data_IF_903858030975
#
_entry.id   IF_903858030975
#
_cell.length_a   1.000
_cell.length_b   1.000
_cell.length_c   1.000
_cell.angle_alpha   90.00
_cell.angle_beta   90.00
_cell.angle_gamma   90.00
#
_symmetry.space_group_name_H-M   'P 1'
#
loop_
_entity.id
_entity.type
_entity.pdbx_description
1 polymer ?
#
# COMPACT_ATOMS: atom_id res chain seq x y z
N UNK A 1 16.10 -18.86 5.98
CA UNK A 1 15.37 -18.10 5.65
C UNK A 1 15.85 -17.28 4.45
N UNK A 2 15.49 -17.74 3.23
CA UNK A 2 15.93 -16.64 2.18
C UNK A 2 14.53 -16.30 1.22
N UNK A 3 14.18 -15.21 1.27
CA UNK A 3 12.82 -14.49 0.36
C UNK A 3 13.52 -13.83 -0.66
N UNK A 4 13.87 -14.50 -1.48
CA UNK A 4 14.25 -13.52 -3.43
C UNK A 4 13.26 -12.75 -3.62
N UNK A 5 13.09 -11.52 -3.65
CA UNK A 5 12.36 -10.99 -3.99
C UNK A 5 12.70 -10.35 -5.63
N UNK A 6 12.28 -10.86 -7.12
CA UNK A 6 12.87 -10.30 -8.19
C UNK A 6 11.95 -9.04 -8.89
N UNK A 7 11.53 -8.12 -8.72
CA UNK A 7 11.19 -7.61 -9.14
C UNK A 7 11.58 -6.90 -10.48
N UNK A 8 10.85 -6.76 -11.48
CA UNK A 8 11.25 -6.39 -12.97
C UNK A 8 10.63 -4.58 -12.65
N UNK A 9 11.43 -3.69 -12.80
CA UNK A 9 10.69 -2.41 -13.12
C UNK A 9 11.06 -1.67 -14.68
N UNK A 10 10.18 -1.34 -14.83
CA UNK A 10 9.92 -0.50 -16.31
C UNK A 10 9.86 0.60 -16.52
N UNK A 11 11.16 1.25 -17.17
CA UNK A 11 11.61 2.48 -17.63
C UNK A 11 10.16 2.60 -18.67
N UNK A 12 9.12 4.51 -18.42
CA UNK A 12 8.35 5.06 -19.37
C UNK A 12 9.28 5.39 -19.99
N UNK A 13 9.41 5.59 -21.05
CA UNK A 13 10.19 7.04 -22.01
C UNK A 13 9.07 7.67 -22.02
N UNK A 14 8.93 9.01 -22.21
CA UNK A 14 8.48 9.88 -22.73
C UNK A 14 8.67 11.08 -23.98
N UNK A 15 7.80 11.10 -24.91
CA UNK A 15 8.81 11.93 -26.43
C UNK A 15 8.28 13.00 -26.01
N UNK A 16 9.52 13.97 -26.16
CA UNK A 16 10.03 15.25 -26.50
C UNK A 16 9.31 15.94 -26.87
N UNK A 17 8.44 17.10 -26.76
CA UNK A 17 8.02 18.31 -27.47
C UNK A 17 8.69 20.15 -27.23
N UNK A 18 9.59 20.74 -27.31
CA UNK A 18 9.60 21.94 -28.10
C UNK A 18 9.24 23.18 -27.13
N UNK A 19 10.22 23.96 -26.12
CA UNK A 19 10.15 25.18 -26.02
C UNK A 19 8.91 26.33 -26.13
N UNK A 20 9.04 27.68 -25.47
CA UNK A 20 9.96 28.18 -25.26
C UNK A 20 9.05 29.68 -24.65
N UNK A 21 10.07 30.74 -24.24
CA UNK A 21 9.71 31.81 -23.17
C UNK A 21 8.68 32.16 -22.17
N UNK A 22 9.25 32.51 -20.93
CA UNK A 22 9.88 33.82 -20.86
C UNK A 22 8.45 34.25 -19.72
N UNK A 23 8.84 34.78 -18.43
CA UNK A 23 9.85 35.51 -17.71
C UNK A 23 9.84 35.81 -16.00
N UNK A 24 10.68 36.09 -15.67
CA UNK A 24 11.45 36.43 -14.33
C UNK A 24 10.78 38.08 -14.17
N UNK A 25 10.39 37.83 -12.55
CA UNK A 25 10.84 38.64 -11.90
C UNK A 25 10.57 38.65 -10.35
N UNK A 26 11.23 39.00 -9.52
CA UNK A 26 11.33 38.81 -8.23
C UNK A 26 10.60 39.75 -7.10
N UNK A 27 10.95 39.20 -6.01
CA UNK A 27 10.82 39.83 -4.53
C UNK A 27 10.32 40.59 -3.64
N UNK A 28 9.62 41.03 -2.62
CA UNK A 28 9.58 41.33 -1.76
C UNK A 28 7.95 42.89 -1.21
N UNK A 29 7.39 42.46 -0.51
CA UNK A 29 7.97 43.22 0.84
C UNK A 29 6.25 43.15 2.12
N UNK A 30 7.01 42.43 2.97
CA UNK A 30 6.34 43.15 3.99
C UNK A 30 4.24 43.88 4.29
N UNK A 31 3.52 43.19 5.47
CA UNK A 31 3.17 43.93 6.06
C UNK A 31 2.02 43.15 7.22
N UNK A 32 1.91 42.84 8.43
CA UNK A 32 1.61 43.59 9.32
C UNK A 32 0.49 42.95 9.70
N UNK A 33 -0.34 42.16 11.13
CA UNK A 33 -1.28 42.18 11.63
C UNK A 33 -1.63 40.61 12.17
N UNK A 34 -0.81 40.30 13.37
CA UNK A 34 -1.43 40.22 14.70
C UNK A 34 -2.65 40.03 14.85
N UNK A 35 -2.69 38.46 15.76
CA UNK A 35 -3.79 38.21 16.99
C UNK A 35 -3.47 36.82 17.14
N UNK A 36 -2.73 36.41 17.72
CA UNK A 36 -3.24 36.40 19.43
C UNK A 36 -3.95 34.64 19.63
N UNK A 37 -2.68 33.88 20.00
CA UNK A 37 -3.39 32.81 20.87
C UNK A 37 -3.02 31.35 20.84
N UNK A 38 -1.58 31.54 21.67
CA UNK A 38 -0.48 30.31 21.72
C UNK A 38 -0.97 29.70 22.91
N UNK A 39 -1.81 28.51 23.57
CA UNK A 39 -1.59 27.75 24.30
C UNK A 39 -0.43 26.80 24.62
N UNK A 40 0.59 27.40 25.54
CA UNK A 40 1.10 26.68 26.22
C UNK A 40 1.29 26.41 27.72
N UNK A 41 1.78 24.73 27.81
CA UNK A 41 1.36 24.09 28.57
C UNK A 41 1.94 24.28 29.95
N UNK A 42 1.52 24.52 31.27
CA UNK A 42 1.30 24.86 32.35
C UNK A 42 1.16 23.04 33.36
N UNK A 43 2.36 22.61 33.48
CA UNK A 43 2.01 21.36 34.25
C UNK A 43 3.64 21.41 35.39
N UNK A 44 3.25 22.03 36.25
CA UNK A 44 4.59 22.01 37.00
C UNK A 44 4.29 23.04 38.20
N UNK A 45 3.05 23.22 38.76
CA UNK A 45 3.04 24.55 39.82
C UNK A 45 2.15 23.91 41.14
N UNK A 46 1.42 22.78 40.98
CA UNK A 46 0.68 22.44 42.12
C UNK A 46 0.99 21.49 43.40
N UNK A 47 2.23 21.73 43.27
CA UNK A 47 3.01 20.76 44.36
C UNK A 47 3.70 21.40 45.49
N UNK A 48 4.03 23.05 45.35
CA UNK A 48 4.31 23.52 46.24
C UNK A 48 4.03 25.08 46.86
N UNK A 49 2.75 24.61 47.82
CA UNK A 49 2.24 25.38 48.38
C UNK A 49 1.97 25.02 49.71
N UNK A 50 2.26 24.61 50.95
CA UNK A 50 2.06 24.36 52.15
C UNK A 50 3.42 24.37 52.93
N UNK A 51 4.45 24.64 53.13
CA UNK A 51 5.08 24.43 53.87
C UNK A 51 6.13 25.79 53.82
N UNK A 52 5.66 27.32 54.32
CA UNK A 52 6.43 27.96 55.39
C UNK A 52 5.59 29.41 55.51
N UNK A 53 5.21 29.68 57.04
CA UNK A 53 5.23 31.17 57.55
C UNK A 53 4.42 30.99 58.71
N UNK A 54 5.00 30.36 59.77
CA UNK A 54 5.33 31.61 60.93
C UNK A 54 6.06 30.81 61.75
N UNK A 55 7.46 31.05 62.29
CA UNK A 55 8.85 31.49 63.16
C UNK A 55 8.16 32.64 63.67
N UNK A 56 7.45 32.63 65.73
CA UNK A 56 7.12 33.40 66.54
C UNK A 56 6.81 32.27 67.61
N UNK A 57 7.68 32.57 68.55
CA UNK A 57 7.84 31.79 69.62
C UNK A 57 6.94 32.45 70.83
N UNK A 58 5.76 32.41 71.19
CA UNK A 58 5.37 32.77 72.53
C UNK A 58 5.98 31.62 73.78
N UNK A 59 7.04 32.03 74.59
CA UNK A 59 6.78 31.12 75.71
C UNK A 59 5.66 31.28 76.39
N UNK A 60 5.08 30.47 76.96
CA UNK A 60 4.18 30.08 77.85
C UNK A 60 3.26 28.49 77.86
N UNK A 61 3.65 27.72 78.57
CA UNK A 61 2.98 26.42 78.98
C UNK A 61 1.49 26.11 79.15
N UNK A 62 0.88 25.75 78.30
CA UNK A 62 -0.31 25.50 78.48
C UNK A 62 -0.44 24.28 77.47
N UNK A 63 -0.98 23.12 78.77
CA UNK A 63 -1.57 21.42 77.74
C UNK A 63 -2.77 21.83 76.68
N UNK A 64 -2.28 21.03 75.74
CA UNK A 64 -3.55 20.70 74.37
C UNK A 64 -3.30 19.43 74.09
N UNK A 65 -3.22 18.20 74.98
CA UNK A 65 -3.75 17.07 74.12
C UNK A 65 -4.63 17.30 73.93
N UNK A 66 -5.16 17.26 72.69
CA UNK A 66 -6.51 17.12 72.02
C UNK A 66 -7.19 16.01 72.18
N UNK A 67 -8.77 16.00 73.08
CA UNK A 67 -8.89 14.57 74.03
C UNK A 67 -9.20 13.24 72.69
N UNK A 68 -8.90 12.27 72.98
CA UNK A 68 -9.08 11.34 72.34
C UNK A 68 -10.59 11.23 71.16
N UNK A 69 -11.73 12.18 72.10
CA UNK A 69 -13.08 12.53 70.96
C UNK A 69 -13.14 13.60 70.04
N UNK A 70 -12.05 14.45 70.51
CA UNK A 70 -11.79 15.43 69.32
C UNK A 70 -10.87 14.90 68.08
N UNK A 71 -10.01 14.08 68.51
CA UNK A 71 -8.45 13.57 67.51
C UNK A 71 -10.29 12.52 66.65
N UNK A 72 -10.93 11.83 67.42
CA UNK A 72 -11.96 11.10 66.73
C UNK A 72 -13.03 11.94 65.92
N UNK A 73 -13.33 12.83 65.80
CA UNK A 73 -14.26 13.32 65.37
C UNK A 73 -13.51 14.11 64.02
N UNK A 74 -12.28 14.58 64.32
CA UNK A 74 -11.31 15.32 63.19
C UNK A 74 -11.52 13.99 62.15
N UNK A 75 -11.05 12.68 62.36
CA UNK A 75 -10.80 11.22 61.85
C UNK A 75 -12.01 11.21 61.00
N UNK A 76 -13.22 11.14 61.71
CA UNK A 76 -14.86 10.86 60.81
C UNK A 76 -15.00 11.74 59.72
N UNK A 77 -14.27 13.61 60.22
CA UNK A 77 -14.81 14.08 58.96
C UNK A 77 -13.54 14.15 57.82
N UNK A 78 -12.57 13.86 58.02
CA UNK A 78 -11.39 13.17 57.32
C UNK A 78 -11.95 12.00 56.10
N UNK A 79 -12.44 11.22 56.98
CA UNK A 79 -13.17 10.28 56.37
C UNK A 79 -14.40 10.61 55.26
N UNK A 80 -15.52 10.84 55.97
CA UNK A 80 -16.43 11.90 55.28
C UNK A 80 -16.23 12.38 53.77
N UNK A 81 -15.04 13.11 53.99
CA UNK A 81 -14.51 13.83 53.02
C UNK A 81 -13.63 13.11 51.90
N UNK A 82 -13.41 11.95 52.18
CA UNK A 82 -12.51 11.02 51.40
C UNK A 82 -13.74 10.27 50.47
N UNK A 83 -14.86 10.27 51.52
CA UNK A 83 -15.57 8.87 50.65
C UNK A 83 -16.75 9.75 50.03
N UNK A 84 -16.82 11.11 49.75
CA UNK A 84 -17.29 11.93 49.34
C UNK A 84 -16.20 12.43 48.04
N UNK A 85 -15.59 12.11 48.19
CA UNK A 85 -14.25 12.36 46.54
C UNK A 85 -14.61 11.02 46.28
N UNK A 86 -14.30 10.15 46.98
CA UNK A 86 -14.21 8.58 46.05
C UNK A 86 -15.51 8.49 45.56
N UNK A 87 -16.79 9.04 45.79
CA UNK A 87 -17.99 8.72 45.42
C UNK A 87 -17.99 9.94 44.26
N UNK A 88 -17.51 10.87 43.84
CA UNK A 88 -17.36 11.89 42.59
C UNK A 88 -16.22 11.89 41.75
N UNK A 89 -15.83 10.63 42.26
CA UNK A 89 -14.70 10.64 41.26
C UNK A 89 -14.93 9.46 39.61
N UNK A 90 -15.99 8.14 41.24
CA UNK A 90 -16.79 7.09 40.39
C UNK A 90 -17.32 7.45 39.80
N UNK A 91 -18.28 8.30 39.95
CA UNK A 91 -19.92 8.73 39.19
C UNK A 91 -18.68 9.78 38.02
N UNK A 92 -17.86 10.34 37.79
CA UNK A 92 -16.43 11.18 37.08
C UNK A 92 -16.26 9.97 36.03
N UNK A 93 -15.82 9.15 36.87
CA UNK A 93 -15.33 7.77 35.91
C UNK A 93 -16.55 6.88 34.95
N UNK A 94 -17.64 6.95 35.88
CA UNK A 94 -18.83 6.65 34.65
C UNK A 94 -19.24 7.18 33.84
N UNK A 95 -19.33 8.44 33.63
CA UNK A 95 -19.53 9.65 32.79
C UNK A 95 -18.52 9.33 31.85
N UNK A 96 -16.87 9.46 32.45
CA UNK A 96 -16.13 9.26 31.18
C UNK A 96 -16.16 7.63 30.55
N UNK A 97 -16.24 6.87 30.62
CA UNK A 97 -16.63 5.34 30.29
C UNK A 97 -17.80 5.36 29.34
N UNK A 98 -18.93 6.39 29.96
CA UNK A 98 -19.99 6.48 28.75
C UNK A 98 -19.63 7.48 26.95
N UNK A 99 -18.88 8.65 27.41
CA UNK A 99 -18.13 9.09 26.11
C UNK A 99 -17.17 7.96 25.52
N UNK A 100 -17.54 7.31 24.49
CA UNK A 100 -17.17 6.81 23.28
C UNK A 100 -15.01 7.56 23.23
N UNK A 101 -13.94 6.91 23.83
CA UNK A 101 -12.67 7.70 23.17
C UNK A 101 -13.11 8.23 21.77
N UNK A 102 -12.12 9.01 21.88
CA UNK A 102 -11.95 10.10 20.33
C UNK A 102 -11.65 8.72 19.23
N UNK A 103 -11.75 9.18 18.63
CA UNK A 103 -11.64 7.86 17.28
C UNK A 103 -9.82 7.96 16.38
N UNK A 104 -9.24 6.95 17.78
CA UNK A 104 -7.84 7.03 17.52
C UNK A 104 -7.22 7.12 15.74
N UNK A 105 -6.91 8.61 15.35
CA UNK A 105 -6.30 9.19 14.43
C UNK A 105 -5.58 7.76 13.34
N UNK A 106 -5.78 7.15 11.89
CA UNK A 106 -5.84 6.25 11.74
C UNK A 106 -3.52 7.23 11.16
N UNK A 107 -3.06 6.01 12.04
CA UNK A 107 -1.58 6.67 11.77
C UNK A 107 -0.65 6.09 10.89
N UNK A 108 -0.06 6.78 9.70
CA UNK A 108 0.36 6.26 8.81
C UNK A 108 2.46 6.38 9.26
N UNK A 109 3.21 5.64 8.62
CA UNK A 109 4.27 5.97 9.26
C UNK A 109 5.15 5.97 7.49
N UNK A 110 6.29 6.75 6.88
CA UNK A 110 6.36 6.29 5.96
C UNK A 110 8.11 5.98 6.11
N UNK A 111 8.91 5.14 5.39
CA UNK A 111 9.85 4.65 5.50
C UNK A 111 10.70 4.65 4.04
N UNK A 112 12.04 5.19 3.89
CA UNK A 112 12.45 4.94 2.51
C UNK A 112 13.43 4.42 2.57
N UNK A 113 13.65 3.08 1.48
CA UNK A 113 14.70 2.29 0.86
C UNK A 113 15.45 2.46 -0.16
N UNK A 114 16.51 2.33 0.25
CA UNK A 114 17.50 2.29 -0.83
C UNK A 114 17.76 0.60 -1.49
N UNK A 115 17.66 0.32 -2.41
CA UNK A 115 18.38 -0.96 -3.31
C UNK A 115 20.03 -0.59 -3.99
N UNK A 116 20.50 -0.72 -2.52
CA UNK A 116 21.76 -1.16 -2.74
C UNK A 116 22.33 -2.62 -3.60
N UNK A 117 23.59 -2.41 -4.19
CA UNK A 117 23.92 -3.88 -5.41
C UNK A 117 24.43 -4.65 -4.28
N UNK A 118 24.47 -4.81 -2.83
CA UNK A 118 24.37 -5.53 -1.93
C UNK A 118 23.34 -6.76 -1.28
N UNK A 119 22.39 -6.31 -2.01
CA UNK A 119 21.06 -7.01 -1.67
C UNK A 119 20.33 -7.01 -0.68
N UNK A 120 21.37 -6.01 0.58
CA UNK A 120 20.60 -5.49 1.72
C UNK A 120 19.72 -4.42 1.52
N UNK A 121 18.22 -4.75 1.83
CA UNK A 121 17.70 -3.13 2.00
C UNK A 121 17.77 -2.29 2.86
N UNK A 122 18.29 -1.07 3.13
CA UNK A 122 18.73 0.15 3.72
C UNK A 122 17.17 0.88 4.16
N UNK A 123 16.95 0.63 5.37
CA UNK A 123 16.06 1.66 5.55
C UNK A 123 16.14 2.42 5.93
N UNK A 124 15.16 4.17 5.95
CA UNK A 124 16.11 4.87 6.56
C UNK A 124 14.39 5.87 7.00
N UNK A 125 14.70 7.05 7.85
CA UNK A 125 13.68 7.76 8.22
C UNK A 125 13.29 9.11 7.21
N UNK A 126 14.03 9.41 6.83
CA UNK A 126 14.36 10.48 5.71
C UNK A 126 14.48 10.29 4.37
N UNK A 127 13.70 11.40 3.83
CA UNK A 127 13.66 11.26 1.95
C UNK A 127 15.02 10.98 1.51
N UNK A 128 15.42 10.23 0.52
CA UNK A 128 17.11 10.19 -0.08
C UNK A 128 17.09 11.52 -0.81
N UNK A 129 17.85 12.17 -1.22
CA UNK A 129 18.65 12.79 -1.82
C UNK A 129 20.05 12.95 -2.81
N UNK A 130 19.63 13.13 -4.77
CA UNK A 130 20.93 12.66 -5.15
C UNK A 130 21.95 13.55 -4.46
N UNK A 131 23.49 12.38 -4.43
CA UNK A 131 25.04 13.11 -4.10
C UNK A 131 25.13 13.20 -5.20
N UNK A 132 26.25 14.36 -5.48
CA UNK A 132 26.94 14.50 -6.65
C UNK A 132 28.23 14.38 -6.33
N UNK A 133 29.17 13.48 -6.60
CA UNK A 133 30.96 12.73 -6.45
C UNK A 133 31.50 13.27 -8.38
N UNK A 134 32.95 13.55 -8.34
CA UNK A 134 33.33 14.22 -9.24
C UNK A 134 33.42 13.56 -10.37
N UNK A 135 33.27 11.57 -10.72
CA UNK A 135 32.63 10.92 -11.20
C UNK A 135 31.07 10.63 -11.49
N UNK A 136 30.48 10.32 -10.21
CA UNK A 136 29.56 9.34 -9.99
C UNK A 136 28.36 10.37 -8.67
N UNK A 137 27.51 9.91 -9.50
CA UNK A 137 26.02 10.73 -9.58
C UNK A 137 25.35 9.13 -8.22
N UNK A 138 25.11 9.05 -7.03
CA UNK A 138 24.64 7.77 -6.13
C UNK A 138 23.22 9.05 -5.46
N UNK A 139 22.23 8.10 -4.75
CA UNK A 139 21.37 8.05 -4.11
C UNK A 139 22.02 7.98 -2.50
N UNK A 140 21.38 8.95 -1.45
CA UNK A 140 21.81 8.55 -0.28
C UNK A 140 20.57 9.10 0.77
N UNK A 141 20.16 8.45 1.60
CA UNK A 141 19.52 8.87 2.63
C UNK A 141 20.12 9.17 4.04
N UNK A 142 19.54 9.87 5.20
CA UNK A 142 19.93 10.19 6.57
C UNK A 142 18.96 9.35 7.07
N UNK A 143 19.59 9.40 8.43
CA UNK A 143 18.83 8.53 9.38
C UNK A 143 18.62 6.89 9.65
N UNK A 144 19.45 6.03 9.12
CA UNK A 144 19.25 4.90 8.95
C UNK A 144 18.44 4.26 10.46
N UNK A 145 17.53 3.41 9.83
CA UNK A 145 16.77 2.66 10.79
C UNK A 145 17.43 1.15 10.90
N UNK A 146 18.65 0.76 12.06
CA UNK A 146 19.07 -0.48 12.14
C UNK A 146 18.00 -1.59 12.43
N UNK A 147 17.01 -1.49 12.85
CA UNK A 147 15.69 -2.50 12.74
C UNK A 147 14.61 -1.67 13.36
N UNK A 148 13.87 -1.51 11.91
CA UNK A 148 12.61 -1.34 11.30
C UNK A 148 11.61 -1.96 12.35
N UNK A 149 11.47 -3.21 12.59
CA UNK A 149 10.93 -3.99 13.29
C UNK A 149 10.25 -3.15 14.39
N UNK A 150 11.65 -2.97 15.47
CA UNK A 150 11.64 -2.82 16.95
C UNK A 150 11.52 -1.19 16.90
N UNK A 151 11.56 -0.60 15.67
CA UNK A 151 11.13 0.75 15.33
C UNK A 151 9.57 1.06 16.06
N UNK A 152 8.74 0.04 14.76
CA UNK A 152 7.48 0.13 15.24
C UNK A 152 7.45 -0.45 16.05
N UNK A 153 7.59 -1.25 17.02
CA UNK A 153 7.04 -1.99 17.77
C UNK A 153 6.86 -0.93 19.21
N UNK A 154 8.06 -0.30 19.04
CA UNK A 154 8.49 0.93 20.23
C UNK A 154 7.53 1.91 19.59
N UNK A 155 7.15 2.56 18.63
CA UNK A 155 5.95 3.69 18.28
C UNK A 155 4.81 2.75 18.29
N UNK A 156 3.78 2.69 19.74
CA UNK A 156 2.78 2.24 19.87
C UNK A 156 1.44 3.08 18.67
N UNK A 157 0.51 2.41 17.90
CA UNK A 157 -0.50 3.02 17.38
C UNK A 157 -0.14 3.09 15.72
N UNK A 158 1.25 3.01 15.37
CA UNK A 158 0.65 2.96 13.52
C UNK A 158 0.03 1.41 13.03
N UNK A 159 -0.88 2.12 12.27
CA UNK A 159 -1.74 1.20 11.68
C UNK A 159 -1.31 0.05 10.59
N UNK A 160 -0.50 1.17 9.94
CA UNK A 160 0.33 0.37 8.61
C UNK A 160 1.83 1.58 8.36
N UNK A 161 2.79 1.08 8.16
CA UNK A 161 4.02 1.47 6.85
C UNK A 161 3.71 1.19 6.12
N UNK A 162 4.47 2.59 4.94
CA UNK A 162 4.39 2.94 3.46
C UNK A 162 6.21 2.57 4.13
N UNK A 163 6.82 1.73 2.73
CA UNK A 163 7.93 1.40 2.53
C UNK A 163 8.53 1.90 1.09
N UNK A 164 9.08 3.35 0.78
CA UNK A 164 9.13 3.69 -0.82
C UNK A 164 10.62 3.54 -1.03
N UNK A 165 10.57 2.85 -1.72
CA UNK A 165 11.59 2.18 -2.35
C UNK A 165 12.66 2.68 -3.66
N UNK A 166 13.94 2.86 -3.04
CA UNK A 166 14.52 3.47 -4.38
C UNK A 166 15.51 3.12 -5.12
N UNK A 167 15.71 3.11 -6.38
CA UNK A 167 16.57 2.65 -7.10
C UNK A 167 17.30 3.56 -8.17
N UNK A 168 18.17 3.81 -8.48
CA UNK A 168 19.59 4.51 -8.79
C UNK A 168 19.10 4.28 -10.32
N UNK A 169 18.94 2.97 -10.84
CA UNK A 169 17.97 2.57 -12.19
C UNK A 169 16.86 3.20 -12.60
N UNK A 170 15.91 3.14 -11.83
CA UNK A 170 15.04 4.20 -12.03
C UNK A 170 14.63 5.27 -12.37
N UNK A 171 15.68 6.16 -12.37
CA UNK A 171 15.38 7.33 -12.61
C UNK A 171 17.14 7.71 -13.27
N UNK A 172 17.57 6.75 -13.54
CA UNK A 172 19.23 6.79 -14.26
C UNK A 172 18.98 7.77 -15.73
N UNK A 173 18.25 7.70 -16.66
CA UNK A 173 17.63 8.54 -17.92
C UNK A 173 17.57 9.95 -17.28
N UNK A 174 17.06 10.12 -16.61
CA UNK A 174 16.58 11.62 -16.31
C UNK A 174 17.81 12.20 -15.43
N UNK A 175 18.36 11.22 -14.67
CA UNK A 175 19.33 11.91 -13.63
C UNK A 175 20.68 12.01 -15.03
N UNK A 176 21.15 11.16 -16.31
CA UNK A 176 21.98 11.09 -16.96
C UNK A 176 21.66 12.46 -17.86
N UNK A 177 20.72 12.53 -18.14
CA UNK A 177 19.97 13.71 -18.96
C UNK A 177 20.35 14.96 -18.32
N UNK A 178 19.94 15.74 -17.32
CA UNK A 178 20.29 16.50 -16.65
C UNK A 178 22.24 16.83 -16.40
N UNK A 179 22.31 15.69 -16.12
CA UNK A 179 23.28 15.90 -16.26
C UNK A 179 24.49 16.31 -17.31
N UNK A 180 24.34 15.52 -18.37
CA UNK A 180 24.47 16.09 -20.21
C UNK A 180 24.33 17.64 -20.59
N UNK A 181 22.82 17.74 -19.93
CA UNK A 181 22.58 19.75 -20.25
C UNK A 181 23.07 20.27 -18.93
N UNK A 182 23.50 19.94 -18.13
CA UNK A 182 23.81 20.54 -17.11
C UNK A 182 23.09 21.30 -16.39
N UNK A 183 21.47 20.74 -16.30
CA UNK A 183 20.14 20.91 -15.47
C UNK A 183 20.11 20.75 -14.25
N UNK A 184 19.41 20.69 -13.61
CA UNK A 184 19.10 20.44 -11.45
C UNK A 184 18.93 19.45 -11.96
N UNK A 185 19.55 18.56 -10.90
CA UNK A 185 18.81 17.26 -10.51
C UNK A 185 17.76 16.87 -10.52
N UNK A 186 16.27 15.84 -11.00
CA UNK A 186 15.61 15.47 -10.50
C UNK A 186 15.19 14.92 -9.19
N UNK A 187 14.08 15.38 -8.23
CA UNK A 187 13.58 15.01 -6.90
C UNK A 187 14.06 13.62 -6.89
N UNK A 188 14.53 12.76 -5.86
CA UNK A 188 14.35 11.28 -5.97
C UNK A 188 12.75 10.57 -6.06
N UNK A 189 12.20 9.94 -6.60
CA UNK A 189 10.94 9.17 -6.68
C UNK A 189 11.60 7.54 -6.73
N UNK A 190 10.57 7.61 -5.86
CA UNK A 190 10.20 5.92 -5.54
C UNK A 190 10.08 4.91 -6.68
N UNK A 191 10.90 3.93 -6.65
CA UNK A 191 11.05 3.13 -7.94
C UNK A 191 9.72 2.11 -7.63
N UNK A 192 9.49 1.77 -6.35
CA UNK A 192 7.72 1.34 -5.88
C UNK A 192 7.72 2.01 -4.37
N UNK A 193 6.28 1.32 -4.57
CA UNK A 193 6.10 1.14 -2.63
C UNK A 193 5.43 -0.04 -1.98
N UNK A 194 5.99 -0.77 -0.91
CA UNK A 194 5.00 -1.44 -0.43
C UNK A 194 4.71 -1.04 0.98
N UNK A 195 3.78 -1.37 1.25
CA UNK A 195 3.13 -1.37 2.96
C UNK A 195 2.92 -3.00 3.69
N UNK A 196 3.66 -2.29 4.71
CA UNK A 196 3.21 -3.23 5.73
C UNK A 196 2.38 -2.73 6.48
N UNK A 197 1.21 -3.88 7.17
CA UNK A 197 0.33 -3.95 7.94
C UNK A 197 0.59 -4.20 9.54
N UNK A 198 0.70 -3.10 10.30
CA UNK A 198 1.32 -2.95 11.90
C UNK A 198 0.44 -3.16 12.61
N UNK A 199 -0.52 -3.06 12.45
CA UNK A 199 -2.07 -3.03 14.02
C UNK A 199 -2.65 -4.42 13.56
N UNK A 200 -2.97 -5.04 14.41
CA UNK A 200 -3.91 -6.27 14.67
C UNK A 200 -5.78 -5.90 13.67
N UNK A 201 -5.85 -4.41 14.28
CA UNK A 201 -6.95 -3.85 13.94
C UNK A 201 -7.24 -3.55 12.53
N UNK A 202 -6.02 -3.19 11.85
CA UNK A 202 -5.41 -2.34 10.51
C UNK A 202 -5.58 -4.36 9.22
N UNK A 203 -4.95 -4.94 10.04
CA UNK A 203 -5.11 -6.47 9.29
C UNK A 203 -6.86 -7.21 9.11
N UNK A 204 -7.52 -6.95 10.71
CA UNK A 204 -9.07 -7.40 10.68
C UNK A 204 -9.51 -6.29 9.40
N UNK A 205 -9.73 -5.59 9.41
CA UNK A 205 -10.34 -4.38 9.00
C UNK A 205 -9.96 -5.00 7.15
N UNK A 206 -8.49 -5.48 6.89
CA UNK A 206 -8.33 -5.79 5.63
C UNK A 206 -8.61 -6.97 4.88
N UNK A 207 -9.02 -7.77 6.08
CA UNK A 207 -9.50 -9.07 5.72
C UNK A 207 -11.21 -8.89 6.00
N UNK A 208 -11.53 -8.07 6.69
CA UNK A 208 -13.08 -8.21 6.50
C UNK A 208 -13.66 -7.29 5.18
N UNK A 209 -12.62 -6.48 4.80
CA UNK A 209 -12.70 -5.98 3.23
C UNK A 209 -12.61 -7.40 2.25
N UNK A 210 -11.56 -8.06 2.53
CA UNK A 210 -11.98 -9.48 1.50
C UNK A 210 -12.53 -10.52 1.60
N UNK A 211 -13.12 -10.15 2.70
CA UNK A 211 -14.68 -10.70 2.37
C UNK A 211 -15.70 -10.21 1.87
N UNK A 212 -15.97 -9.40 1.64
CA UNK A 212 -16.64 -8.29 1.06
C UNK A 212 -16.67 -8.71 -0.20
N UNK A 213 -15.49 -9.65 -0.93
CA UNK A 213 -15.62 -9.99 -2.31
C UNK A 213 -15.44 -11.81 -2.37
N UNK A 214 -16.08 -12.20 -2.14
CA UNK A 214 -15.89 -13.94 -2.39
C UNK A 214 -15.34 -14.56 -3.24
N UNK A 215 -16.25 -14.43 -4.53
CA UNK A 215 -15.92 -14.55 -6.03
C UNK A 215 -14.34 -14.60 -6.41
N UNK A 216 -13.68 -13.51 -5.68
CA UNK A 216 -12.41 -13.62 -6.30
C UNK A 216 -11.21 -13.34 -5.03
N UNK A 217 -11.47 -14.57 -4.18
CA UNK A 217 -10.69 -14.67 -2.52
C UNK A 217 -9.25 -15.14 -3.46
N UNK A 218 -9.43 -15.90 -4.45
CA UNK A 218 -7.89 -16.21 -5.27
C UNK A 218 -7.25 -14.67 -5.62
N UNK A 219 -7.84 -13.74 -5.75
CA UNK A 219 -7.22 -12.14 -5.81
C UNK A 219 -6.02 -11.46 -4.67
N UNK A 220 -6.70 -11.64 -4.09
CA UNK A 220 -6.55 -10.99 -2.46
C UNK A 220 -5.40 -11.49 -2.06
N UNK A 221 -4.10 -10.96 -1.57
CA UNK A 221 -2.82 -11.39 -1.08
C UNK A 221 -3.10 -11.63 0.14
N UNK A 222 -2.65 -13.12 0.95
CA UNK A 222 -2.16 -12.99 2.77
C UNK A 222 -2.22 -11.63 3.33
N UNK A 223 -2.47 -11.12 4.43
CA UNK A 223 -2.26 -10.31 4.94
C UNK A 223 -2.07 -10.73 6.76
N UNK A 224 -0.89 -10.25 6.92
CA UNK A 224 -0.44 -10.09 8.24
C UNK A 224 -0.11 -9.29 8.63
N UNK A 225 0.92 -9.39 10.04
CA UNK A 225 1.78 -8.27 10.66
C UNK A 225 3.13 -8.34 10.32
N UNK A 226 3.44 -9.28 9.46
CA UNK A 226 5.35 -9.77 9.38
C UNK A 226 5.50 -9.23 7.84
N UNK A 227 4.41 -10.10 6.81
CA UNK A 227 4.53 -9.65 5.10
C UNK A 227 3.91 -8.26 4.82
N UNK A 228 5.12 -7.61 4.04
CA UNK A 228 4.42 -6.92 2.94
C UNK A 228 3.76 -7.14 2.24
N UNK A 229 2.54 -6.10 1.85
CA UNK A 229 1.80 -6.21 0.81
C UNK A 229 2.90 -5.09 -0.64
N UNK A 230 3.32 -5.94 -1.55
CA UNK A 230 3.51 -5.53 -2.59
C UNK A 230 2.73 -4.71 -3.94
N UNK A 231 3.22 -3.90 -4.34
CA UNK A 231 3.19 -3.40 -5.67
C UNK A 231 3.26 -4.20 -6.79
N UNK A 232 2.48 -4.19 -7.81
CA UNK A 232 1.68 -2.65 -7.75
C UNK A 232 0.35 -2.63 -7.25
N UNK A 233 0.21 -3.59 -6.12
CA UNK A 233 -1.50 -3.86 -6.21
C UNK A 233 -2.63 -4.28 -6.93
N UNK A 234 -2.38 -5.43 -7.26
CA UNK A 234 -3.18 -5.42 -8.74
C UNK A 234 -4.64 -5.87 -8.28
N UNK A 235 -4.56 -6.40 -6.90
CA UNK A 235 -5.80 -6.93 -6.32
C UNK A 235 -6.65 -5.51 -6.08
N UNK A 236 -6.54 -4.46 -5.71
CA UNK A 236 -6.91 -2.78 -5.89
C UNK A 236 -7.23 -2.79 -6.98
N UNK A 237 -6.46 -3.05 -7.64
CA UNK A 237 -6.94 -2.23 -9.32
C UNK A 237 -8.25 -3.02 -9.45
N UNK A 238 -8.58 -4.28 -9.44
CA UNK A 238 -9.83 -5.12 -9.96
C UNK A 238 -10.84 -4.39 -9.36
N UNK A 239 -10.19 -3.65 -7.83
CA UNK A 239 -11.58 -3.53 -6.51
C UNK A 239 -11.86 -2.00 -6.27
N UNK A 240 -11.25 -1.47 -7.43
CA UNK A 240 -10.87 0.19 -7.43
C UNK A 240 -12.44 0.58 -7.92
N UNK A 241 -12.56 0.46 -8.68
CA UNK A 241 -14.59 0.90 -9.22
C UNK A 241 -15.38 0.67 -8.60
N UNK A 242 -15.78 -0.43 -8.31
CA UNK A 242 -16.41 -1.28 -7.07
C UNK A 242 -16.12 -1.85 -5.79
N UNK A 243 -15.37 -0.14 -5.32
CA UNK A 243 -15.43 -0.98 -3.84
C UNK A 243 -16.56 -1.21 -3.01
N UNK A 244 -16.31 -2.05 -1.62
CA UNK A 244 -17.42 -1.49 -1.01
C UNK A 244 -17.43 -1.88 0.25
N UNK A 245 -16.54 -0.67 0.13
CA UNK A 245 -15.82 -0.30 1.87
C UNK A 245 -16.71 0.24 2.85
N UNK A 246 -17.95 0.77 2.08
CA UNK A 246 -18.94 1.31 2.95
C UNK A 246 -19.90 0.79 3.73
N UNK A 247 -19.95 -0.67 2.95
CA UNK A 247 -20.01 -1.57 3.84
C UNK A 247 -19.79 -2.49 5.01
N UNK A 248 -18.34 -2.20 5.46
CA UNK A 248 -17.45 -2.00 6.49
C UNK A 248 -18.01 -1.36 7.87
N UNK A 249 -17.85 -1.99 8.64
CA UNK A 249 -17.78 -1.50 10.33
C UNK A 249 -17.36 0.35 10.15
N UNK A 250 -17.62 1.11 10.53
CA UNK A 250 -17.13 2.80 10.30
C UNK A 250 -15.48 2.40 10.62
N UNK A 251 -15.26 2.17 11.46
CA UNK A 251 -13.70 2.25 12.10
C UNK A 251 -13.09 1.39 10.91
N UNK A 252 -13.41 0.08 10.63
CA UNK A 252 -12.29 -0.67 9.78
C UNK A 252 -12.70 0.07 8.44
N UNK A 253 -13.60 0.82 7.78
CA UNK A 253 -14.02 1.45 6.33
C UNK A 253 -12.86 2.38 6.86
N UNK A 254 -12.74 3.25 7.92
CA UNK A 254 -11.45 4.74 8.05
C UNK A 254 -10.39 3.67 7.56
N UNK A 255 -9.58 2.57 8.22
CA UNK A 255 -8.67 1.89 8.20
C UNK A 255 -8.54 1.39 6.71
N UNK A 256 -9.06 1.15 5.80
CA UNK A 256 -8.92 0.59 4.59
C UNK A 256 -8.90 1.50 3.45
N UNK A 257 -9.79 3.07 3.93
CA UNK A 257 -9.79 4.22 2.93
C UNK A 257 -8.64 4.91 3.30
N UNK A 258 -7.69 4.50 4.44
CA UNK A 258 -6.61 5.65 4.56
C UNK A 258 -5.65 4.29 3.78
N UNK A 259 -5.48 3.41 3.62
CA UNK A 259 -4.59 2.20 3.15
C UNK A 259 -4.74 2.41 1.26
N UNK A 260 -6.06 2.17 0.84
CA UNK A 260 -6.30 2.47 -0.43
C UNK A 260 -6.00 3.48 -0.53
N UNK A 261 -6.12 5.03 -0.48
CA UNK A 261 -5.84 6.23 -0.50
C UNK A 261 -4.60 6.11 -0.96
N UNK A 262 -3.57 5.59 0.14
CA UNK A 262 -2.46 5.83 0.32
C UNK A 262 -1.96 5.36 -1.20
N UNK A 263 -2.52 4.13 -1.49
CA UNK A 263 -2.18 3.19 -2.72
C UNK A 263 -3.01 4.19 -4.42
N UNK A 264 -3.71 4.85 -3.93
CA UNK A 264 -4.45 5.27 -5.10
C UNK A 264 -3.36 6.57 -5.08
N UNK A 265 -3.03 7.40 -4.11
CA UNK A 265 -2.18 8.82 -4.06
C UNK A 265 -0.84 7.82 -5.30
N UNK A 266 -0.20 6.93 -5.29
CA UNK A 266 0.99 6.65 -5.85
C UNK A 266 0.66 5.93 -7.31
N UNK A 267 -0.30 5.10 -7.32
CA UNK A 267 -0.63 4.05 -8.44
C UNK A 267 -1.46 4.38 -9.32
N UNK A 268 -2.87 5.55 -9.04
CA UNK A 268 -3.94 5.79 -9.94
C UNK A 268 -3.15 6.02 -11.42
N UNK A 269 -2.02 6.41 -11.38
CA UNK A 269 -1.88 7.04 -13.23
C UNK A 269 -1.16 5.89 -13.69
N UNK A 270 -0.68 5.13 -13.21
CA UNK A 270 -0.35 3.49 -13.43
C UNK A 270 -1.30 3.09 -13.80
N UNK A 271 -2.39 2.72 -13.06
CA UNK A 271 -4.09 2.20 -13.31
C UNK A 271 -4.84 2.90 -14.55
N UNK A 272 -5.03 4.03 -14.36
CA UNK A 272 -5.61 5.05 -15.48
C UNK A 272 -5.09 4.87 -16.92
N UNK A 273 -3.60 4.96 -17.03
CA UNK A 273 -2.76 4.39 -18.38
C UNK A 273 -3.35 3.36 -18.82
N UNK A 274 -2.96 2.35 -17.72
CA UNK A 274 -3.40 0.78 -18.66
C UNK A 274 -5.05 0.76 -18.68
N UNK A 275 -6.39 1.31 -17.36
CA UNK A 275 -7.25 1.43 -17.79
C UNK A 275 -7.54 2.15 -19.53
N UNK A 276 -7.41 2.73 -19.79
CA UNK A 276 -7.16 3.72 -21.39
C UNK A 276 -6.55 2.69 -21.94
N UNK A 277 -5.26 2.00 -22.37
CA UNK A 277 -4.74 1.24 -22.99
C UNK A 277 -5.85 0.19 -23.21
N UNK A 278 -6.37 -0.46 -22.18
CA UNK A 278 -7.47 -1.97 -22.58
C UNK A 278 -8.22 -1.76 -22.86
N UNK A 279 -8.84 -0.17 -22.94
CA UNK A 279 -10.38 0.31 -23.09
C UNK A 279 -10.42 0.27 -24.54
N UNK A 280 -8.59 0.67 -25.10
CA UNK A 280 -8.71 0.85 -27.03
C UNK A 280 -8.56 -0.22 -27.34
N UNK A 281 -8.46 -1.78 -26.64
CA UNK A 281 -8.22 -2.97 -27.06
C UNK A 281 -6.81 -3.28 -27.26
N UNK A 282 -5.58 -2.45 -26.55
CA UNK A 282 -4.76 -2.91 -26.61
C UNK A 282 -4.05 -3.28 -25.33
N UNK A 283 -3.04 -3.83 -25.20
CA UNK A 283 -2.02 -4.46 -23.91
C UNK A 283 -0.52 -4.59 -24.35
N UNK A 284 0.06 -4.65 -23.67
CA UNK A 284 1.43 -4.26 -23.66
C UNK A 284 2.18 -5.74 -22.72
N UNK A 285 3.74 -5.93 -22.46
CA UNK A 285 4.04 -7.00 -21.84
C UNK A 285 4.12 -6.01 -19.92
N UNK A 286 3.66 -4.93 -19.70
CA UNK A 286 3.87 -4.29 -18.66
C UNK A 286 2.70 -4.28 -18.48
N UNK A 287 1.03 -4.05 -18.94
CA UNK A 287 -0.28 -4.51 -18.49
C UNK A 287 -0.52 -5.66 -18.67
N UNK A 288 -0.15 -6.95 -19.01
CA UNK A 288 -0.58 -8.36 -18.97
C UNK A 288 -1.36 -9.00 -17.66
N UNK A 289 -0.32 -8.76 -17.17
CA UNK A 289 -0.70 -8.67 -15.39
C UNK A 289 -2.35 -8.48 -15.10
N UNK A 290 -2.57 -7.32 -15.75
CA UNK A 290 -4.02 -6.56 -15.40
C UNK A 290 -5.36 -6.97 -16.34
N UNK A 291 -4.66 -7.34 -17.31
CA UNK A 291 -5.59 -8.11 -18.67
C UNK A 291 -6.63 -9.16 -17.79
N UNK A 292 -6.13 -10.05 -17.27
CA UNK A 292 -6.56 -11.58 -16.55
C UNK A 292 -6.72 -11.50 -14.52
N UNK A 293 -7.95 -12.05 -15.37
CA UNK A 293 -8.08 -12.33 -13.16
C UNK A 293 -8.41 -13.89 -13.02
N UNK A 294 -8.13 -14.74 -12.12
CA UNK A 294 -8.99 -15.53 -11.55
C UNK A 294 -10.37 -15.19 -11.82
N UNK A 295 -10.64 -16.54 -12.02
CA UNK A 295 -12.60 -16.74 -12.37
C UNK A 295 -13.38 -16.19 -13.62
N UNK A 296 -12.52 -15.47 -14.20
CA UNK A 296 -12.75 -14.99 -15.45
C UNK A 296 -12.37 -15.92 -16.28
N UNK A 297 -13.33 -16.10 -17.53
CA UNK A 297 -13.99 -16.71 -19.00
C UNK A 297 -12.87 -16.50 -19.46
N UNK A 298 -11.65 -17.33 -20.38
CA UNK A 298 -11.36 -17.20 -21.28
C UNK A 298 -11.39 -18.03 -22.61
N UNK A 299 -11.10 -17.46 -23.72
CA UNK A 299 -11.33 -18.19 -25.11
C UNK A 299 -9.81 -18.18 -25.53
N UNK A 300 -9.85 -19.44 -25.93
CA UNK A 300 -8.62 -20.11 -26.91
C UNK A 300 -9.41 -20.70 -27.97
N UNK A 301 -8.46 -20.64 -29.28
CA UNK A 301 -8.72 -20.95 -30.44
C UNK A 301 -8.03 -22.66 -30.44
N UNK A 302 -8.17 -23.73 -31.08
CA UNK A 302 -7.75 -24.79 -31.22
C UNK A 302 -8.55 -25.68 -32.37
N UNK A 303 -7.70 -25.43 -33.70
CA UNK A 303 -7.79 -25.83 -34.94
C UNK A 303 -9.41 -24.85 -35.84
N UNK A 304 -9.05 -23.83 -35.20
CA UNK A 304 -10.48 -22.39 -35.57
C UNK A 304 -11.81 -22.56 -34.57
N UNK A 305 -11.62 -23.76 -34.06
CA UNK A 305 -12.66 -24.15 -32.98
C UNK A 305 -12.44 -23.45 -30.93
N UNK A 306 -13.50 -22.46 -30.78
CA UNK A 306 -13.54 -21.87 -29.72
C UNK A 306 -13.41 -22.52 -28.65
N UNK A 307 -12.81 -22.68 -27.28
CA UNK A 307 -12.62 -23.45 -26.51
C UNK A 307 -12.80 -22.57 -25.18
N UNK A 308 -13.49 -22.78 -24.14
CA UNK A 308 -13.57 -22.13 -23.12
C UNK A 308 -12.65 -22.44 -21.67
N UNK A 309 -12.18 -21.63 -21.09
CA UNK A 309 -11.09 -21.87 -20.30
C UNK A 309 -12.08 -21.02 -19.23
N UNK A 310 -12.02 -21.59 -17.49
CA UNK A 310 -11.89 -20.26 -16.85
C UNK A 310 -10.56 -20.05 -15.67
N UNK A 311 -10.12 -18.71 -15.85
CA UNK A 311 -8.66 -18.66 -15.25
C UNK A 311 -8.47 -19.10 -13.50
N UNK A 312 -7.88 -19.78 -12.95
CA UNK A 312 -7.38 -20.18 -11.78
C UNK A 312 -6.53 -19.41 -11.22
N UNK A 313 -5.56 -18.88 -11.70
CA UNK A 313 -4.32 -18.32 -11.31
C UNK A 313 -4.54 -16.97 -12.35
N UNK A 314 -3.50 -15.48 -11.71
CA UNK A 314 -3.19 -14.33 -12.71
C UNK A 314 -2.35 -15.18 -13.62
N UNK A 315 -1.67 -14.11 -14.96
CA UNK A 315 -0.76 -14.46 -15.84
C UNK A 315 0.85 -14.43 -14.52
N UNK A 316 2.11 -15.53 -15.47
CA UNK A 316 3.11 -15.59 -14.44
C UNK A 316 4.13 -15.94 -15.68
N UNK A 317 4.86 -15.55 -15.19
CA UNK A 317 6.46 -16.41 -16.07
C UNK A 317 6.98 -17.19 -15.49
N UNK A 318 7.66 -17.98 -16.09
CA UNK A 318 8.46 -19.14 -15.43
C UNK A 318 9.39 -19.05 -14.55
N UNK A 319 9.90 -17.76 -14.32
CA UNK A 319 10.35 -16.86 -13.14
C UNK A 319 9.79 -17.10 -11.87
N UNK A 320 8.51 -17.13 -11.80
CA UNK A 320 7.62 -16.85 -10.32
C UNK A 320 7.18 -18.16 -10.56
N UNK A 321 7.84 -19.39 -10.61
CA UNK A 321 7.24 -20.63 -10.46
C UNK A 321 8.04 -21.02 -9.37
N UNK A 322 7.39 -21.57 -8.16
CA UNK A 322 8.15 -22.51 -6.84
C UNK A 322 8.51 -23.21 -6.73
N UNK A 323 10.07 -23.62 -7.26
CA UNK A 323 10.67 -24.83 -7.33
C UNK A 323 11.21 -25.23 -8.50
N UNK A 324 11.99 -24.98 -9.31
CA UNK A 324 12.99 -26.36 -9.50
C UNK A 324 14.34 -25.73 -9.88
N UNK A 325 15.58 -25.99 -9.92
CA UNK A 325 16.79 -25.51 -10.42
C UNK A 325 16.97 -25.35 -11.90
N UNK A 326 17.62 -24.04 -12.44
CA UNK A 326 17.98 -23.48 -13.14
C UNK A 326 17.29 -22.99 -14.47
N UNK A 327 17.82 -21.87 -15.34
CA UNK A 327 17.92 -21.16 -16.42
C UNK A 327 16.83 -20.49 -16.39
N UNK A 328 16.94 -18.91 -15.96
CA UNK A 328 16.33 -17.81 -16.44
C UNK A 328 16.25 -17.54 -18.06
N UNK A 329 15.42 -17.70 -18.73
CA UNK A 329 15.42 -17.13 -19.45
C UNK A 329 15.71 -15.42 -19.85
N UNK A 330 16.13 -14.59 -19.20
CA UNK A 330 16.74 -13.56 -19.34
C UNK A 330 16.19 -12.75 -20.46
N UNK A 331 14.97 -11.79 -20.38
CA UNK A 331 14.87 -10.87 -21.78
C UNK A 331 16.46 -11.00 -22.73
N UNK A 332 16.21 -10.99 -23.75
CA UNK A 332 18.05 -11.48 -24.27
C UNK A 332 18.36 -9.78 -24.22
N UNK A 333 19.53 -9.55 -22.88
CA UNK A 333 20.23 -7.80 -23.05
C UNK A 333 20.49 -8.11 -24.88
N UNK A 334 20.15 -7.33 -25.47
CA UNK A 334 20.61 -7.53 -27.13
C UNK A 334 21.76 -7.80 -26.78
N UNK A 335 22.18 -8.29 -28.28
CA UNK A 335 23.73 -8.53 -29.35
C UNK A 335 23.23 -8.01 -30.58
N UNK A 336 21.69 -7.69 -31.30
CA UNK A 336 21.53 -7.51 -32.30
C UNK A 336 20.69 -6.42 -32.39
N UNK A 337 20.52 -5.13 -32.81
CA UNK A 337 19.59 -4.62 -33.08
C UNK A 337 18.09 -4.98 -33.93
N UNK A 338 17.94 -5.95 -34.48
CA UNK A 338 16.86 -6.43 -35.46
C UNK A 338 16.02 -7.35 -34.77
N UNK A 339 16.08 -7.86 -33.44
CA UNK A 339 15.88 -8.83 -32.98
C UNK A 339 14.27 -8.43 -32.40
N UNK A 340 13.10 -8.58 -32.53
CA UNK A 340 11.99 -7.97 -31.94
C UNK A 340 11.76 -8.66 -30.44
N UNK A 341 11.33 -8.05 -29.57
CA UNK A 341 10.98 -8.15 -27.91
C UNK A 341 9.89 -9.45 -27.80
N UNK A 342 10.32 -10.89 -27.46
CA UNK A 342 9.26 -12.15 -27.69
C UNK A 342 8.94 -11.70 -26.12
N UNK A 343 7.39 -11.72 -25.72
CA UNK A 343 7.20 -11.71 -24.21
C UNK A 343 6.26 -13.46 -24.55
N UNK A 344 6.33 -14.01 -23.02
CA UNK A 344 5.92 -15.05 -22.83
C UNK A 344 5.29 -15.01 -21.90
N UNK A 345 3.90 -15.79 -21.31
CA UNK A 345 3.02 -15.51 -20.41
C UNK A 345 2.64 -17.03 -19.78
N UNK A 346 2.20 -17.73 -18.79
CA UNK A 346 1.20 -18.29 -18.24
C UNK A 346 -0.08 -18.28 -17.72
N UNK A 347 -1.16 -18.82 -17.87
CA UNK A 347 -2.08 -18.94 -16.95
C UNK A 347 -2.51 -20.22 -17.11
N UNK A 348 -2.84 -20.48 -15.46
CA UNK A 348 -3.33 -21.56 -14.84
C UNK A 348 -4.91 -21.50 -14.96
N UNK A 349 -5.75 -22.88 -15.60
CA UNK A 349 -6.68 -23.00 -16.01
C UNK A 349 -7.46 -23.88 -16.01
N UNK A 350 -8.70 -23.85 -16.01
CA UNK A 350 -10.04 -24.92 -15.95
C UNK A 350 -10.65 -25.40 -16.73
N UNK A 351 -10.83 -26.22 -17.75
CA UNK A 351 -11.70 -26.48 -18.97
C UNK A 351 -12.60 -27.93 -18.26
N UNK A 352 -13.92 -27.99 -19.03
CA UNK A 352 -14.97 -28.80 -19.01
C UNK A 352 -14.76 -29.74 -20.43
N UNK A 353 -14.20 -30.85 -20.18
CA UNK A 353 -14.36 -32.08 -21.26
C UNK A 353 -15.40 -32.89 -20.96
N UNK A 354 -16.44 -33.07 -22.23
CA UNK A 354 -17.04 -34.35 -22.51
C UNK A 354 -16.67 -35.51 -23.05
N UNK A 355 -16.34 -36.60 -22.19
CA UNK A 355 -15.71 -37.83 -22.60
C UNK A 355 -16.64 -39.18 -22.48
N UNK A 356 -17.83 -38.81 -22.48
CA UNK A 356 -18.76 -39.81 -22.18
C UNK A 356 -19.49 -39.50 -20.54
N UNK A 357 -18.49 -38.73 -19.54
CA UNK A 357 -18.73 -38.03 -18.45
C UNK A 357 -18.42 -36.43 -19.14
N UNK A 358 -18.99 -35.51 -17.86
CA UNK A 358 -18.03 -34.36 -17.77
C UNK A 358 -16.71 -34.76 -17.12
N UNK A 359 -15.62 -34.29 -17.31
CA UNK A 359 -13.93 -34.06 -16.32
C UNK A 359 -13.68 -33.08 -16.42
N UNK A 360 -13.34 -32.69 -15.36
CA UNK A 360 -12.74 -31.06 -15.01
C UNK A 360 -11.08 -31.26 -15.31
N UNK A 361 -10.84 -30.39 -16.21
CA UNK A 361 -9.50 -30.72 -16.63
C UNK A 361 -8.35 -29.41 -16.77
N UNK A 362 -7.41 -29.33 -15.69
CA UNK A 362 -6.59 -28.53 -15.50
C UNK A 362 -5.45 -28.12 -16.59
N UNK A 363 -5.01 -27.00 -16.90
CA UNK A 363 -4.35 -26.70 -17.92
C UNK A 363 -3.43 -25.15 -17.74
N UNK A 364 -2.44 -25.06 -18.21
CA UNK A 364 -1.69 -23.93 -18.68
C UNK A 364 -1.78 -23.37 -19.82
N UNK A 365 -2.43 -22.21 -20.08
CA UNK A 365 -2.87 -21.57 -21.05
C UNK A 365 -1.48 -20.62 -21.56
N UNK A 366 -0.28 -21.03 -22.25
CA UNK A 366 0.71 -20.14 -22.67
C UNK A 366 0.02 -18.71 -23.49
N UNK A 367 0.56 -17.59 -23.30
CA UNK A 367 0.41 -16.24 -24.40
C UNK A 367 1.96 -15.97 -24.73
N UNK A 368 2.15 -15.96 -25.56
CA UNK A 368 3.16 -15.19 -26.63
C UNK A 368 2.86 -14.57 -27.62
N UNK A 369 3.85 -13.30 -27.30
CA UNK A 369 3.43 -12.32 -28.71
C UNK A 369 5.30 -11.61 -28.83
N UNK A 370 4.85 -10.73 -29.91
CA UNK A 370 6.61 -10.09 -30.29
C UNK A 370 5.77 -8.46 -30.34
N UNK A 371 6.92 -8.26 -29.79
CA UNK A 371 7.05 -6.07 -30.40
C UNK A 371 8.64 -5.44 -30.55
N UNK A 372 8.33 -4.19 -31.01
CA UNK A 372 9.52 -3.89 -31.47
C UNK A 372 10.11 -2.88 -30.03
N UNK A 373 9.39 -2.92 -29.40
CA UNK A 373 10.14 -2.28 -28.11
C UNK A 373 9.67 -3.15 -26.78
N UNK A 374 10.17 -3.24 -25.64
CA UNK A 374 9.77 -4.38 -24.53
C UNK A 374 8.22 -4.23 -23.57
N UNK A 375 7.99 -2.68 -24.21
CA UNK A 375 6.49 -2.32 -23.64
C UNK A 375 5.28 -1.82 -25.04
N UNK A 376 6.17 -2.55 -26.04
CA UNK A 376 4.93 -2.18 -27.44
C UNK A 376 3.27 -2.73 -26.96
N UNK A 377 2.46 -2.08 -27.90
CA UNK A 377 1.54 -2.10 -27.91
C UNK A 377 1.14 -3.47 -28.52
N UNK A 378 0.26 -4.80 -28.73
CA UNK A 378 -0.38 -5.29 -29.07
C UNK A 378 -1.81 -5.60 -29.24
N UNK A 379 -2.84 -5.46 -30.08
CA UNK A 379 -4.07 -5.45 -29.98
C UNK A 379 -4.27 -7.03 -29.53
N UNK A 380 -5.29 -7.14 -28.29
CA UNK A 380 -5.66 -8.32 -27.33
C UNK A 380 -6.34 -9.08 -28.52
N UNK A 381 -7.19 -9.03 -28.95
CA UNK A 381 -7.92 -9.67 -30.24
C UNK A 381 -7.27 -11.02 -30.97
N UNK A 382 -5.18 -10.30 -31.21
CA UNK A 382 -4.45 -11.14 -31.33
C UNK A 382 -3.47 -12.06 -30.50
N UNK A 383 -3.96 -11.95 -29.27
CA UNK A 383 -3.28 -13.27 -28.57
C UNK A 383 -4.01 -14.60 -28.82
N UNK A 384 -3.35 -15.52 -28.58
CA UNK A 384 -4.00 -17.13 -28.33
C UNK A 384 -4.87 -16.78 -27.86
N UNK A 385 -4.97 -16.51 -26.13
CA UNK A 385 -6.00 -16.24 -24.93
C UNK A 385 -6.37 -14.92 -24.85
N UNK A 386 -7.68 -14.59 -24.77
CA UNK A 386 -8.19 -13.74 -25.00
C UNK A 386 -9.15 -13.67 -23.81
N UNK A 387 -9.50 -12.92 -22.82
CA UNK A 387 -10.85 -12.89 -22.09
C UNK A 387 -12.15 -12.93 -22.69
N UNK A 388 -13.19 -13.30 -22.35
CA UNK A 388 -14.57 -12.84 -23.30
C UNK A 388 -14.85 -11.76 -24.00
N UNK A 389 -15.08 -10.63 -22.70
CA UNK A 389 -15.35 -9.45 -23.51
C UNK A 389 -14.50 -9.09 -24.42
N UNK A 390 -13.07 -9.58 -25.20
CA UNK A 390 -12.36 -9.00 -26.00
C UNK A 390 -12.69 -10.10 -27.35
N UNK A 391 -13.80 -11.01 -27.33
CA UNK A 391 -13.79 -11.84 -28.17
C UNK A 391 -14.81 -11.36 -29.26
N UNK A 392 -14.91 -11.55 -30.63
CA UNK A 392 -15.93 -10.85 -31.31
C UNK A 392 -17.35 -11.34 -30.90
N UNK A 393 -18.54 -10.75 -31.14
CA UNK A 393 -19.65 -10.57 -30.60
C UNK A 393 -20.24 -11.94 -31.12
N UNK A 394 -20.43 -12.67 -32.43
CA UNK A 394 -20.15 -14.05 -32.48
C UNK A 394 -20.12 -15.03 -31.79
N UNK A 395 -19.16 -14.89 -31.34
CA UNK A 395 -18.12 -15.70 -30.14
C UNK A 395 -19.08 -15.92 -29.02
N UNK A 396 -19.04 -14.65 -28.46
CA UNK A 396 -20.05 -13.73 -27.22
C UNK A 396 -21.47 -14.54 -27.36
N UNK A 397 -21.79 -14.09 -28.35
CA UNK A 397 -23.21 -14.96 -28.29
C UNK A 397 -23.80 -16.32 -28.52
N UNK A 398 -22.42 -17.08 -29.36
CA UNK A 398 -22.85 -18.49 -29.58
C UNK A 398 -22.28 -19.31 -27.54
N UNK A 399 -21.90 -18.46 -27.13
CA UNK A 399 -21.43 -19.02 -25.78
C UNK A 399 -22.26 -18.73 -24.69
N UNK A 400 -23.07 -17.08 -24.83
CA UNK A 400 -24.12 -16.75 -24.34
C UNK A 400 -25.41 -17.92 -24.51
N UNK A 401 -25.49 -18.44 -25.91
CA UNK A 401 -26.85 -19.11 -26.62
C UNK A 401 -26.92 -21.01 -25.89
N UNK A 402 -26.10 -21.33 -25.59
CA UNK A 402 -25.10 -22.26 -25.33
C UNK A 402 -25.69 -22.57 -23.37
N UNK A 403 -25.18 -20.79 -23.32
CA UNK A 403 -26.07 -21.21 -21.50
C UNK A 403 -27.51 -21.18 -21.36
N UNK A 404 -28.45 -20.87 -22.13
CA UNK A 404 -29.59 -20.81 -22.07
C UNK A 404 -30.50 -22.37 -22.78
N UNK A 405 -29.71 -23.17 -23.44
CA UNK A 405 -29.71 -24.62 -23.36
C UNK A 405 -29.53 -25.24 -22.30
N UNK A 406 -28.98 -25.05 -21.20
CA UNK A 406 -28.66 -26.05 -20.15
C UNK A 406 -29.53 -25.60 -18.89
N UNK A 407 -30.42 -24.62 -19.18
CA UNK A 407 -30.94 -24.06 -17.82
C UNK A 407 -32.34 -24.65 -18.34
N UNK A 408 -32.82 -25.26 -19.88
CA UNK A 408 -33.82 -25.61 -20.28
C UNK A 408 -33.84 -27.21 -20.04
N UNK A 409 -33.03 -28.04 -19.51
CA UNK A 409 -32.93 -29.41 -19.45
C UNK A 409 -32.46 -29.99 -18.10
N UNK A 410 -32.53 -28.65 -16.79
CA UNK A 410 -32.21 -29.44 -15.26
C UNK A 410 -33.88 -29.33 -14.75
#
# INVERSE_FOLDING_TARGET
MNQNYGHLYISADVPEALFDTGEVFTAQSFSSGHDAGAATPNSSEDIQMAIAETDQVPDEAFSDLLSAEQTSLMCFDVLQKMKQRIQQLEAANEELSRIEPPPVAVRVRIFHCLENEDMEENTYLAEPEWMVNENDIRLIARSLLMDPERYIEKEKDISFVVYKCYSEDYQRAAVEEARKFSGPLPNPVPAYQDILLTSKEMVEAVKAFFALHPASRQEFPKVNTDDRLSAPFIWWYHHRKSSKIGCLPRRQAELVNALVSHIEQAYAPLYDNIDEQLSRGFVSNGSMEYLFRPGQVLISFTDGVPQGHIATSRPFTYADEPDDYAIVPMSKRRRDPSEKYLSQWNISSRSILYRGNFVRVEEKLKIEFETETENGEIDISTLPVVPLEYTSEAVQNRLAKGKLTLEKDS
#
